data_IF_506741648500
#
_entry.id   IF_506741648500
#
_cell.length_a   1.000
_cell.length_b   1.000
_cell.length_c   1.000
_cell.angle_alpha   90.00
_cell.angle_beta   90.00
_cell.angle_gamma   90.00
#
_symmetry.space_group_name_H-M   'P 1'
#
loop_
_entity.id
_entity.type
_entity.pdbx_description
1 polymer ?
#
# COMPACT_ATOMS: atom_id res chain seq x y z
N UNK A 1 -37.30 103.24 -21.18
CA UNK A 1 -35.81 103.63 -20.67
C UNK A 1 -35.93 103.42 -18.97
N UNK A 2 -34.91 102.43 -18.16
CA UNK A 2 -34.10 102.63 -16.58
C UNK A 2 -35.71 102.52 -15.78
N UNK A 3 -35.35 101.25 -15.32
CA UNK A 3 -34.65 101.20 -13.98
C UNK A 3 -35.61 100.84 -12.95
N UNK A 4 -35.87 100.00 -11.81
CA UNK A 4 -35.27 99.48 -11.16
C UNK A 4 -35.74 98.37 -10.23
N UNK A 5 -35.00 97.45 -10.22
CA UNK A 5 -35.13 96.58 -8.81
C UNK A 5 -35.15 96.31 -7.67
N UNK A 6 -36.45 95.65 -6.98
CA UNK A 6 -35.91 94.81 -5.80
C UNK A 6 -36.36 93.39 -5.64
N UNK A 7 -35.63 92.32 -5.61
CA UNK A 7 -35.31 90.93 -4.38
C UNK A 7 -36.38 90.16 -4.02
N UNK A 8 -36.83 89.17 -4.38
CA UNK A 8 -37.37 88.06 -3.52
C UNK A 8 -37.22 86.50 -4.01
N UNK A 9 -35.79 86.03 -3.14
CA UNK A 9 -35.65 84.50 -3.19
C UNK A 9 -36.59 84.00 -2.57
N UNK A 10 -37.12 82.60 -3.06
CA UNK A 10 -37.38 81.65 -2.40
C UNK A 10 -37.65 80.68 -3.79
N UNK A 11 -36.69 79.44 -3.56
CA UNK A 11 -36.64 78.12 -4.20
C UNK A 11 -38.11 77.54 -4.61
N UNK A 12 -37.61 76.60 -5.80
CA UNK A 12 -38.48 75.25 -6.22
C UNK A 12 -37.55 74.46 -7.15
N UNK A 13 -37.50 73.03 -7.22
CA UNK A 13 -36.83 72.36 -7.45
C UNK A 13 -36.60 71.84 -8.95
N UNK A 14 -35.94 71.48 -9.24
CA UNK A 14 -35.65 70.63 -10.88
C UNK A 14 -34.82 69.62 -11.23
N UNK A 15 -35.11 68.49 -11.12
CA UNK A 15 -34.07 67.11 -10.99
C UNK A 15 -33.65 67.47 -12.76
N UNK A 16 -32.55 67.06 -12.71
CA UNK A 16 -31.39 67.01 -14.01
C UNK A 16 -30.71 65.69 -13.58
N UNK A 17 -31.33 64.68 -14.27
CA UNK A 17 -30.07 63.51 -14.42
C UNK A 17 -29.09 63.36 -15.54
N UNK A 18 -28.20 63.28 -15.23
CA UNK A 18 -26.58 62.84 -15.45
C UNK A 18 -26.52 61.15 -15.67
N UNK A 19 -26.02 60.82 -17.06
CA UNK A 19 -26.27 59.16 -17.15
C UNK A 19 -24.38 59.03 -17.14
N UNK A 20 -24.11 58.36 -16.28
CA UNK A 20 -22.70 57.29 -15.88
C UNK A 20 -22.24 56.71 -17.22
N UNK A 21 -21.40 56.89 -17.68
CA UNK A 21 -20.77 56.02 -18.75
C UNK A 21 -20.65 54.78 -18.57
N UNK A 22 -21.09 53.46 -18.90
CA UNK A 22 -20.96 51.98 -18.78
C UNK A 22 -19.49 51.72 -19.61
N UNK A 23 -18.58 51.40 -18.95
CA UNK A 23 -17.73 50.98 -18.82
C UNK A 23 -16.73 50.68 -17.30
N UNK A 24 -17.07 49.40 -16.51
CA UNK A 24 -15.87 48.63 -15.79
C UNK A 24 -17.37 47.98 -15.19
N UNK A 25 -17.48 46.68 -15.71
CA UNK A 25 -18.10 45.28 -15.44
C UNK A 25 -16.45 45.25 -15.06
N UNK A 26 -16.41 44.61 -13.57
CA UNK A 26 -15.59 43.48 -13.39
C UNK A 26 -15.82 42.51 -13.97
N UNK A 27 -14.91 41.87 -14.54
CA UNK A 27 -15.36 40.62 -15.44
C UNK A 27 -15.44 39.58 -14.18
N UNK A 28 -16.64 38.48 -14.04
CA UNK A 28 -16.65 37.65 -13.18
C UNK A 28 -15.49 36.98 -12.57
N UNK A 29 -15.37 37.71 -11.52
CA UNK A 29 -14.32 36.65 -10.72
C UNK A 29 -15.18 35.15 -10.45
N UNK A 30 -15.23 34.48 -12.01
CA UNK A 30 -15.32 32.51 -11.50
C UNK A 30 -14.22 32.29 -10.99
N UNK A 31 -14.08 32.56 -9.28
CA UNK A 31 -13.79 31.72 -8.30
C UNK A 31 -14.36 30.06 -8.62
N UNK A 32 -13.63 29.36 -9.79
CA UNK A 32 -14.12 28.15 -9.97
C UNK A 32 -13.86 27.48 -8.35
N UNK A 33 -14.79 26.80 -7.73
CA UNK A 33 -14.73 26.12 -6.78
C UNK A 33 -14.02 24.76 -6.92
N UNK A 34 -13.84 24.46 -8.14
CA UNK A 34 -13.38 23.04 -8.63
C UNK A 34 -12.18 23.23 -9.75
N UNK A 35 -11.19 22.31 -10.20
CA UNK A 35 -10.29 22.38 -10.64
C UNK A 35 -10.06 20.93 -11.73
N UNK A 36 -9.25 20.52 -12.55
CA UNK A 36 -9.52 19.68 -13.28
C UNK A 36 -8.41 18.74 -13.19
N UNK A 37 -7.86 17.95 -12.41
CA UNK A 37 -7.07 17.23 -12.29
C UNK A 37 -6.96 16.15 -14.12
N UNK A 38 -5.74 15.97 -14.34
CA UNK A 38 -4.74 15.24 -15.51
C UNK A 38 -4.50 14.47 -15.38
N UNK A 39 -4.24 12.80 -15.41
CA UNK A 39 -3.44 11.94 -14.89
C UNK A 39 -3.33 11.00 -16.28
N UNK A 40 -1.94 11.46 -16.73
CA UNK A 40 -1.13 10.55 -17.93
C UNK A 40 -0.56 9.53 -17.60
N UNK A 41 -0.92 8.61 -18.33
CA UNK A 41 -0.44 7.03 -17.78
C UNK A 41 -0.81 6.88 -16.59
N UNK A 42 -2.43 7.11 -16.21
CA UNK A 42 -2.59 6.35 -14.65
C UNK A 42 -4.18 6.53 -14.68
N UNK A 43 -4.63 6.60 -13.25
CA UNK A 43 -6.37 6.89 -13.58
C UNK A 43 -6.40 7.77 -11.83
N UNK A 44 -7.84 8.36 -12.03
CA UNK A 44 -7.66 9.54 -11.20
C UNK A 44 -8.21 10.70 -11.93
N UNK A 45 -7.92 10.82 -13.35
CA UNK A 45 -8.35 12.31 -13.65
C UNK A 45 -9.90 12.62 -13.89
N UNK A 46 -10.22 13.79 -13.70
CA UNK A 46 -11.40 13.96 -13.35
C UNK A 46 -11.37 15.82 -12.84
N UNK A 47 -12.65 16.40 -12.48
CA UNK A 47 -12.88 17.72 -12.08
C UNK A 47 -13.10 17.40 -10.31
N UNK A 48 -12.87 17.83 -9.59
CA UNK A 48 -12.42 17.79 -7.91
C UNK A 48 -12.61 19.46 -7.48
N UNK A 49 -13.47 19.43 -6.37
CA UNK A 49 -13.10 20.55 -5.50
C UNK A 49 -12.64 21.14 -5.28
N UNK A 50 -11.77 22.17 -5.07
CA UNK A 50 -10.57 22.58 -4.34
C UNK A 50 -11.17 22.58 -2.87
N UNK A 51 -9.77 21.66 -1.79
CA UNK A 51 -10.03 21.43 -1.22
C UNK A 51 -10.15 19.88 -0.82
N UNK A 52 -10.50 19.39 -1.94
CA UNK A 52 -10.79 17.92 -1.91
C UNK A 52 -9.54 16.92 -1.87
N UNK A 53 -9.59 15.82 -0.89
CA UNK A 53 -8.33 14.83 -1.50
C UNK A 53 -8.66 14.19 -2.42
N UNK A 54 -7.53 14.06 -3.73
CA UNK A 54 -7.94 13.23 -4.41
C UNK A 54 -6.77 12.19 -4.94
N UNK A 55 -7.50 11.07 -5.13
CA UNK A 55 -6.31 10.15 -5.40
C UNK A 55 -6.07 9.89 -6.89
N UNK A 56 -4.38 9.54 -6.94
CA UNK A 56 -4.42 9.44 -8.48
C UNK A 56 -3.65 7.38 -8.64
N UNK A 57 -3.52 6.87 -9.59
CA UNK A 57 -2.91 5.67 -9.48
C UNK A 57 -2.02 5.70 -10.67
N UNK A 58 -0.93 5.06 -10.91
CA UNK A 58 -0.11 4.68 -12.01
C UNK A 58 -0.88 3.46 -12.84
N UNK A 59 -0.68 3.25 -14.47
CA UNK A 59 -1.12 2.15 -14.86
C UNK A 59 -0.19 1.01 -14.29
N UNK A 60 -1.01 -0.14 -14.23
CA UNK A 60 -0.57 -1.32 -13.86
C UNK A 60 0.81 -2.00 -14.48
N UNK A 61 2.20 -2.27 -14.23
CA UNK A 61 2.53 -3.15 -14.55
C UNK A 61 3.35 -4.15 -15.61
N UNK A 62 3.63 -4.56 -16.77
CA UNK A 62 4.06 -5.29 -16.99
C UNK A 62 5.35 -6.34 -16.48
N UNK A 63 5.61 -7.44 -16.77
CA UNK A 63 7.00 -8.48 -15.69
C UNK A 63 7.70 -7.58 -16.25
N UNK A 64 8.35 -6.49 -17.15
CA UNK A 64 9.41 -6.19 -18.15
C UNK A 64 9.28 -4.73 -17.27
N UNK A 65 8.55 -4.29 -16.55
CA UNK A 65 8.46 -2.91 -15.81
C UNK A 65 8.36 -2.50 -14.51
N UNK A 66 8.85 -1.81 -13.98
CA UNK A 66 7.92 -1.50 -12.21
C UNK A 66 7.61 0.17 -12.69
N UNK A 67 7.02 0.91 -11.73
CA UNK A 67 6.47 2.21 -11.31
C UNK A 67 8.18 2.75 -10.86
N UNK A 68 8.01 4.03 -11.44
CA UNK A 68 9.32 4.53 -11.39
C UNK A 68 8.80 5.26 -10.50
N UNK A 69 8.01 6.78 -11.19
CA UNK A 69 7.93 8.22 -10.13
C UNK A 69 7.22 8.50 -11.39
N UNK A 70 6.22 9.48 -10.32
CA UNK A 70 5.43 10.45 -10.78
C UNK A 70 6.10 11.90 -11.29
N UNK A 71 5.58 12.36 -12.25
CA UNK A 71 6.55 13.77 -12.82
C UNK A 71 5.52 14.85 -13.40
N UNK A 72 5.81 16.14 -13.33
CA UNK A 72 4.54 17.10 -13.70
C UNK A 72 4.71 17.72 -12.45
N UNK A 73 3.10 18.14 -11.75
CA UNK A 73 2.90 18.80 -11.14
C UNK A 73 3.30 18.10 -9.25
N UNK A 74 4.03 17.03 -9.37
CA UNK A 74 4.46 16.16 -9.05
C UNK A 74 4.45 16.67 -7.25
N UNK A 75 5.08 18.11 -7.08
CA UNK A 75 5.70 18.87 -5.61
C UNK A 75 4.42 18.68 -4.46
N UNK A 76 2.93 18.39 -5.15
CA UNK A 76 2.10 18.26 -4.32
C UNK A 76 2.00 16.69 -3.91
N UNK A 77 2.77 15.58 -4.24
CA UNK A 77 2.65 14.53 -4.19
C UNK A 77 3.84 14.24 -2.46
N UNK A 78 2.95 13.59 -1.53
CA UNK A 78 3.68 13.00 -0.32
C UNK A 78 5.06 12.38 -0.73
N UNK A 79 5.01 11.10 -1.81
CA UNK A 79 5.65 10.28 -2.22
C UNK A 79 5.43 9.86 -3.54
N UNK A 80 6.14 10.74 -4.32
CA UNK A 80 6.29 10.85 -5.83
C UNK A 80 6.72 9.16 -6.75
N UNK A 81 7.60 8.40 -5.62
CA UNK A 81 7.88 7.18 -5.68
C UNK A 81 7.01 6.36 -5.85
N UNK A 82 5.61 5.98 -5.07
CA UNK A 82 4.37 5.46 -5.27
C UNK A 82 3.48 5.45 -6.14
N UNK A 83 3.28 4.33 -6.87
CA UNK A 83 2.49 3.84 -7.74
C UNK A 83 0.97 4.54 -7.07
N UNK A 84 0.45 4.62 -6.11
CA UNK A 84 -0.59 5.47 -5.65
C UNK A 84 0.29 6.75 -4.69
N UNK A 85 -0.71 7.65 -5.05
CA UNK A 85 -0.58 8.75 -4.01
C UNK A 85 -1.63 9.55 -3.55
N UNK A 86 -1.72 10.46 -2.73
CA UNK A 86 -2.83 11.24 -2.78
C UNK A 86 -2.30 13.05 -2.59
N UNK A 87 -3.29 14.04 -2.98
CA UNK A 87 -3.28 15.14 -2.64
C UNK A 87 -4.28 15.74 -2.34
N UNK A 88 -4.01 17.13 -1.86
CA UNK A 88 -5.33 18.08 -1.25
C UNK A 88 -5.42 19.27 -2.89
N UNK A 89 -6.27 18.67 -3.44
CA UNK A 89 -7.00 19.88 -4.92
C UNK A 89 -6.65 21.24 -4.38
N UNK A 90 -5.75 21.41 -5.19
CA UNK A 90 -5.56 23.54 -5.51
C UNK A 90 -6.51 24.13 -5.71
N UNK A 91 -5.93 25.43 -5.95
CA UNK A 91 -7.36 26.23 -6.91
C UNK A 91 -6.74 26.25 -8.02
N UNK A 92 -6.09 25.66 -8.84
CA UNK A 92 -5.44 25.32 -10.60
C UNK A 92 -5.35 24.10 -11.00
N UNK A 93 -5.45 23.69 -12.21
CA UNK A 93 -5.68 22.53 -13.00
C UNK A 93 -4.10 21.80 -12.33
N UNK A 94 -4.35 20.49 -12.15
CA UNK A 94 -2.92 19.59 -12.31
C UNK A 94 -2.74 18.26 -12.89
N UNK A 95 -1.80 18.71 -13.65
CA UNK A 95 -1.36 17.66 -14.70
C UNK A 95 0.00 16.72 -13.91
N UNK A 96 -0.08 15.23 -13.96
CA UNK A 96 0.79 14.48 -13.32
C UNK A 96 0.89 13.30 -14.42
N UNK A 97 2.42 12.66 -14.50
CA UNK A 97 2.26 11.66 -15.38
C UNK A 97 3.02 10.36 -14.39
N UNK A 98 2.63 9.20 -14.74
CA UNK A 98 2.93 8.32 -13.96
C UNK A 98 4.10 7.70 -14.62
N UNK A 99 5.17 7.38 -14.63
CA UNK A 99 6.57 6.71 -15.63
C UNK A 99 6.35 5.63 -15.21
N UNK A 100 7.23 4.52 -15.80
CA UNK A 100 7.55 3.11 -15.71
C UNK A 100 8.91 3.16 -16.32
N UNK A 101 9.50 1.81 -15.37
CA UNK A 101 11.00 1.99 -15.45
C UNK A 101 10.98 0.67 -16.45
N UNK A 102 11.80 0.26 -17.27
CA UNK A 102 12.09 -1.34 -18.01
C UNK A 102 12.93 -2.14 -16.59
N UNK A 103 12.91 -2.93 -16.40
CA UNK A 103 13.82 -3.35 -15.79
C UNK A 103 14.07 -5.21 -16.26
N UNK A 104 15.54 -5.30 -15.78
CA UNK A 104 15.71 -7.33 -16.37
C UNK A 104 14.49 -8.08 -16.11
N UNK A 105 14.07 -8.88 -16.88
CA UNK A 105 13.13 -9.77 -16.06
C UNK A 105 13.74 -10.63 -15.58
N UNK A 106 13.41 -11.08 -14.20
CA UNK A 106 13.64 -12.13 -13.10
C UNK A 106 12.72 -13.13 -13.07
N UNK A 107 13.72 -14.43 -12.74
CA UNK A 107 12.45 -15.37 -12.38
C UNK A 107 12.89 -15.38 -10.52
N UNK A 108 12.32 -16.42 -9.99
CA UNK A 108 12.40 -17.05 -8.59
C UNK A 108 12.69 -18.53 -9.43
N UNK A 109 13.84 -18.95 -8.65
CA UNK A 109 14.05 -20.36 -8.52
C UNK A 109 13.39 -21.04 -7.54
N UNK A 110 12.45 -22.29 -7.59
CA UNK A 110 12.17 -22.77 -6.82
C UNK A 110 12.64 -24.26 -6.28
N UNK A 111 12.82 -24.72 -5.19
CA UNK A 111 13.46 -26.01 -4.42
C UNK A 111 13.10 -25.93 -3.62
N UNK A 112 13.22 -27.79 -2.51
CA UNK A 112 12.77 -28.19 -1.41
C UNK A 112 14.49 -28.25 -0.94
N UNK A 113 14.35 -26.75 -0.27
CA UNK A 113 15.63 -27.19 0.71
C UNK A 113 15.79 -27.93 2.19
N UNK A 114 16.49 -28.52 2.60
CA UNK A 114 16.21 -28.51 3.88
C UNK A 114 16.49 -28.21 5.38
N UNK A 115 15.53 -27.38 5.83
CA UNK A 115 15.54 -27.38 7.05
C UNK A 115 16.19 -27.95 8.04
N UNK A 116 15.78 -27.74 9.35
CA UNK A 116 16.46 -28.63 10.48
C UNK A 116 15.69 -29.47 10.82
N UNK A 117 14.06 -30.15 10.38
CA UNK A 117 13.89 -31.31 10.22
C UNK A 117 13.34 -31.93 9.29
N UNK A 118 12.58 -31.47 8.39
CA UNK A 118 12.10 -31.60 7.53
C UNK A 118 12.31 -30.40 5.56
N UNK A 119 11.72 -30.76 4.81
CA UNK A 119 12.38 -30.12 3.68
C UNK A 119 11.25 -28.70 3.30
N UNK A 120 11.83 -27.45 3.31
CA UNK A 120 11.16 -26.55 3.04
C UNK A 120 11.10 -26.04 1.72
N UNK A 121 9.64 -25.71 1.09
CA UNK A 121 9.38 -25.08 -0.07
C UNK A 121 10.40 -23.18 0.11
N UNK A 122 11.07 -23.28 -1.26
CA UNK A 122 11.98 -22.26 -1.27
C UNK A 122 11.80 -21.29 -2.76
N UNK A 123 11.39 -20.06 -2.39
CA UNK A 123 11.60 -19.63 -3.85
C UNK A 123 12.31 -18.50 -3.45
N UNK A 124 13.87 -18.44 -4.33
CA UNK A 124 14.68 -17.21 -3.99
C UNK A 124 14.96 -16.63 -6.00
N UNK A 125 15.85 -15.23 -5.29
CA UNK A 125 16.35 -14.65 -6.98
C UNK A 125 17.51 -14.22 -5.89
N UNK A 126 19.29 -14.29 -6.82
CA UNK A 126 20.11 -13.89 -6.28
C UNK A 126 20.68 -13.32 -7.58
N UNK A 127 20.63 -11.72 -7.62
CA UNK A 127 21.40 -10.94 -8.77
C UNK A 127 23.03 -11.43 -8.88
N UNK A 128 23.70 -10.81 -9.42
CA UNK A 128 24.59 -10.68 -9.89
C UNK A 128 25.59 -9.82 -8.92
N UNK A 129 24.88 -9.05 -8.02
CA UNK A 129 25.83 -8.27 -6.93
C UNK A 129 24.30 -7.85 -6.34
N UNK A 130 24.46 -7.86 -5.19
CA UNK A 130 23.10 -7.81 -4.58
C UNK A 130 23.83 -6.66 -3.25
N UNK A 131 22.64 -5.82 -3.00
CA UNK A 131 23.19 -4.72 -1.31
C UNK A 131 22.56 -5.44 0.01
N UNK A 132 21.67 -6.79 -0.59
CA UNK A 132 21.29 -7.32 0.81
C UNK A 132 20.47 -8.58 0.60
N UNK A 133 19.90 -9.30 1.36
CA UNK A 133 18.99 -10.36 1.21
C UNK A 133 17.77 -9.73 2.13
N UNK A 134 16.77 -9.99 1.46
CA UNK A 134 15.30 -9.81 1.83
C UNK A 134 15.06 -11.51 2.08
N UNK A 135 14.23 -11.81 3.50
CA UNK A 135 13.44 -12.48 3.64
C UNK A 135 11.84 -12.14 3.77
N UNK A 136 10.75 -12.50 2.77
CA UNK A 136 9.37 -12.95 2.99
C UNK A 136 8.87 -13.10 3.80
N UNK A 137 8.14 -13.03 4.38
CA UNK A 137 7.67 -13.89 5.62
C UNK A 137 5.75 -13.95 5.94
N UNK A 138 5.34 -14.85 5.28
CA UNK A 138 3.79 -15.09 5.49
C UNK A 138 2.93 -14.73 6.74
N UNK A 139 1.52 -14.34 6.66
CA UNK A 139 0.76 -14.25 7.50
C UNK A 139 0.43 -15.57 8.04
N UNK A 140 -0.75 -15.27 8.77
CA UNK A 140 -0.82 -17.16 9.41
C UNK A 140 -2.28 -17.47 8.49
N UNK A 141 -1.91 -18.85 8.02
CA UNK A 141 -2.85 -19.49 6.72
C UNK A 141 -2.50 -19.44 5.55
N UNK A 142 -1.09 -18.93 5.49
CA UNK A 142 -0.24 -18.84 4.39
C UNK A 142 0.76 -19.67 4.32
N UNK A 143 1.23 -19.64 3.39
CA UNK A 143 2.49 -20.70 2.75
C UNK A 143 3.14 -19.72 1.49
N UNK A 144 4.85 -20.40 1.44
CA UNK A 144 5.69 -19.78 0.46
C UNK A 144 4.67 -19.57 -1.04
N UNK A 145 4.52 -20.60 -1.38
CA UNK A 145 3.75 -20.71 -2.96
C UNK A 145 2.49 -19.20 -2.91
N UNK A 146 1.61 -18.93 -1.43
CA UNK A 146 0.53 -17.99 -1.56
C UNK A 146 1.35 -16.61 -1.66
N UNK A 147 2.72 -16.60 -0.93
CA UNK A 147 3.81 -15.15 -1.60
C UNK A 147 3.76 -14.75 -3.03
N UNK A 148 4.17 -15.61 -3.21
CA UNK A 148 4.79 -15.74 -4.24
C UNK A 148 3.97 -15.64 -6.09
N UNK A 149 2.66 -15.76 -5.48
CA UNK A 149 1.23 -15.69 -6.51
C UNK A 149 0.68 -14.81 -6.20
N UNK A 150 0.64 -13.85 -5.30
CA UNK A 150 -0.47 -12.69 -4.49
C UNK A 150 0.09 -11.71 -4.87
N UNK A 151 -0.51 -10.92 -6.05
CA UNK A 151 -0.30 -9.56 -6.68
C UNK A 151 0.92 -8.47 -6.01
N UNK A 152 0.19 -8.47 -4.85
CA UNK A 152 0.82 -7.17 -4.13
C UNK A 152 1.91 -7.71 -3.65
N UNK A 153 2.24 -8.94 -3.47
CA UNK A 153 3.25 -9.03 -2.57
C UNK A 153 4.66 -9.76 -3.90
N UNK A 154 3.97 -9.75 -5.35
CA UNK A 154 4.92 -9.42 -6.78
C UNK A 154 5.39 -8.01 -7.15
N UNK A 155 4.45 -6.95 -6.30
CA UNK A 155 5.07 -6.09 -6.86
C UNK A 155 6.36 -5.92 -6.05
N UNK A 156 5.96 -5.77 -4.52
CA UNK A 156 7.24 -5.75 -3.86
C UNK A 156 8.50 -6.55 -4.01
N UNK A 157 8.24 -7.86 -4.23
CA UNK A 157 9.10 -8.56 -4.96
C UNK A 157 10.29 -7.64 -6.10
N UNK A 158 9.11 -7.26 -7.15
CA UNK A 158 9.98 -6.88 -8.18
C UNK A 158 10.46 -5.35 -8.10
N UNK A 159 9.58 -4.92 -7.43
CA UNK A 159 10.66 -3.66 -6.55
C UNK A 159 12.08 -3.89 -5.97
N UNK A 160 11.93 -4.92 -4.75
CA UNK A 160 13.20 -5.33 -4.21
C UNK A 160 14.52 -5.53 -5.10
N UNK A 161 14.02 -6.42 -5.90
CA UNK A 161 14.84 -7.25 -7.05
C UNK A 161 14.91 -6.00 -8.19
N UNK A 162 14.41 -4.91 -8.72
CA UNK A 162 14.93 -3.38 -9.05
C UNK A 162 15.99 -2.93 -8.17
N UNK A 163 15.70 -2.82 -6.92
CA UNK A 163 16.57 -2.16 -6.05
C UNK A 163 17.97 -3.04 -5.68
N UNK A 164 17.99 -3.99 -5.88
CA UNK A 164 19.34 -4.54 -6.12
C UNK A 164 19.55 -5.66 -5.12
N UNK A 165 18.21 -5.91 -4.32
CA UNK A 165 18.18 -7.01 -2.60
C UNK A 165 17.94 -8.62 -3.61
N UNK A 166 18.97 -9.25 -3.44
CA UNK A 166 18.02 -10.95 -3.63
C UNK A 166 16.83 -11.56 -2.63
N UNK A 167 16.02 -12.30 -3.04
CA UNK A 167 14.72 -12.88 -2.31
C UNK A 167 14.97 -13.94 -1.83
N UNK A 168 14.58 -14.42 -0.96
CA UNK A 168 14.47 -15.88 0.06
C UNK A 168 12.82 -15.56 0.52
N UNK A 169 11.87 -16.62 -0.55
CA UNK A 169 10.84 -16.79 0.74
C UNK A 169 10.74 -18.09 0.84
N UNK A 170 10.02 -18.34 2.36
CA UNK A 170 9.39 -19.64 2.58
C UNK A 170 8.53 -19.63 3.31
N UNK A 171 8.48 -20.68 4.56
CA UNK A 171 7.17 -20.81 4.78
C UNK A 171 7.38 -21.69 6.18
N UNK A 172 6.61 -21.19 7.21
CA UNK A 172 6.51 -22.04 8.58
C UNK A 172 6.38 -23.05 8.48
N UNK A 173 6.56 -24.04 9.92
CA UNK A 173 6.92 -25.06 9.86
C UNK A 173 5.93 -25.47 9.51
N UNK A 174 4.90 -25.41 10.52
CA UNK A 174 3.31 -25.93 10.45
C UNK A 174 2.70 -25.76 8.86
N UNK A 175 2.74 -24.82 7.72
CA UNK A 175 2.25 -24.67 6.63
C UNK A 175 3.03 -25.91 5.65
N UNK A 176 4.43 -26.24 6.21
CA UNK A 176 5.08 -26.95 5.52
C UNK A 176 4.78 -28.15 5.75
N UNK A 177 4.20 -28.62 7.38
CA UNK A 177 3.57 -29.77 7.69
C UNK A 177 1.64 -29.79 6.94
N UNK A 178 1.46 -28.64 6.60
CA UNK A 178 -0.21 -28.22 6.72
C UNK A 178 -0.68 -28.74 7.47
N UNK A 179 -0.70 -28.43 8.94
CA UNK A 179 -0.63 -29.09 10.31
C UNK A 179 -0.22 -28.36 11.94
N UNK A 180 -1.42 -27.68 12.00
CA UNK A 180 -1.27 -27.01 13.47
C UNK A 180 -0.26 -28.06 14.36
N UNK A 181 0.71 -27.69 14.64
CA UNK A 181 1.60 -28.38 15.79
C UNK A 181 1.78 -27.89 17.03
N UNK A 182 1.60 -26.20 17.68
CA UNK A 182 1.35 -26.09 18.65
C UNK A 182 0.06 -26.35 19.04
N UNK A 183 -0.95 -26.33 18.29
CA UNK A 183 -2.52 -26.28 18.56
C UNK A 183 -3.02 -25.13 19.38
N UNK A 184 -2.68 -24.16 18.68
CA UNK A 184 -2.89 -22.36 19.17
C UNK A 184 -4.06 -22.16 17.93
N UNK A 185 -5.07 -23.17 16.83
CA UNK A 185 -5.96 -22.73 15.82
C UNK A 185 -5.67 -22.48 14.92
N UNK A 186 -4.51 -22.34 14.35
CA UNK A 186 -3.94 -21.23 13.44
C UNK A 186 -2.98 -22.13 12.44
N UNK A 187 -2.25 -21.99 11.12
CA UNK A 187 -1.00 -22.22 10.83
C UNK A 187 -0.02 -21.28 10.78
N UNK A 188 0.73 -21.37 11.41
CA UNK A 188 1.28 -19.89 11.04
C UNK A 188 2.77 -20.05 11.97
N UNK A 189 3.75 -19.04 11.76
CA UNK A 189 5.21 -18.68 12.52
C UNK A 189 5.17 -19.11 13.63
N UNK A 190 6.29 -20.03 14.27
CA UNK A 190 6.24 -19.59 15.63
C UNK A 190 7.02 -18.69 16.64
N UNK A 191 6.10 -17.64 16.91
CA UNK A 191 7.13 -16.55 17.51
C UNK A 191 7.90 -16.55 18.56
N UNK A 192 7.42 -17.93 19.60
CA UNK A 192 7.88 -18.30 20.99
C UNK A 192 8.42 -19.62 21.16
N UNK A 193 9.68 -19.85 21.74
CA UNK A 193 10.45 -18.92 22.34
C UNK A 193 11.39 -18.49 21.26
N UNK A 194 12.48 -17.57 21.42
CA UNK A 194 12.59 -16.16 21.14
C UNK A 194 13.95 -17.00 21.07
N UNK A 195 14.16 -17.82 20.33
CA UNK A 195 16.06 -18.43 20.40
C UNK A 195 16.14 -19.75 18.98
N UNK A 196 17.32 -19.93 18.45
CA UNK A 196 17.26 -20.40 17.29
C UNK A 196 17.73 -21.59 17.61
N UNK A 197 17.91 -22.48 18.62
CA UNK A 197 17.89 -23.46 18.83
C UNK A 197 16.86 -24.34 19.32
N UNK A 198 16.07 -23.95 20.17
CA UNK A 198 14.45 -24.26 20.28
C UNK A 198 13.08 -23.95 19.43
N UNK A 199 13.23 -22.76 18.72
CA UNK A 199 12.44 -22.18 17.96
C UNK A 199 12.48 -22.73 16.44
N UNK A 200 11.80 -23.71 16.13
CA UNK A 200 12.11 -24.33 14.55
C UNK A 200 11.99 -23.68 13.84
N UNK A 201 11.10 -22.36 13.37
CA UNK A 201 11.50 -21.45 12.34
C UNK A 201 12.65 -20.62 12.42
N UNK A 202 13.17 -20.14 13.51
CA UNK A 202 14.35 -19.64 13.61
C UNK A 202 15.61 -21.22 13.00
N UNK A 203 15.47 -21.74 13.46
CA UNK A 203 16.33 -22.99 12.98
C UNK A 203 16.28 -22.94 11.57
N UNK A 204 14.78 -23.17 10.93
CA UNK A 204 14.58 -23.22 9.52
C UNK A 204 15.00 -21.89 8.63
N UNK A 205 14.96 -21.16 9.72
CA UNK A 205 15.69 -19.74 8.91
C UNK A 205 17.35 -19.76 8.89
N UNK A 206 17.79 -19.98 9.52
CA UNK A 206 19.64 -20.24 9.78
C UNK A 206 19.38 -21.39 9.03
N UNK A 207 19.34 -22.69 9.15
CA UNK A 207 19.43 -23.73 7.98
C UNK A 207 19.67 -23.71 6.36
N UNK A 208 18.46 -22.45 5.60
CA UNK A 208 18.31 -22.14 4.70
C UNK A 208 19.13 -21.27 4.12
N UNK A 209 19.44 -19.98 5.02
CA UNK A 209 20.65 -18.93 5.17
C UNK A 209 22.47 -19.50 5.17
N UNK A 210 21.98 -20.48 5.80
CA UNK A 210 23.79 -20.97 5.51
C UNK A 210 23.93 -22.18 4.36
N UNK A 211 22.80 -22.88 4.20
CA UNK A 211 22.60 -23.63 2.38
C UNK A 211 23.13 -22.33 1.56
N UNK A 212 22.39 -21.45 1.62
CA UNK A 212 22.76 -20.05 0.12
C UNK A 212 24.47 -19.85 0.54
N UNK A 213 24.67 -19.46 2.54
CA UNK A 213 26.18 -19.54 2.34
C UNK A 213 27.46 -20.34 1.83
N UNK A 214 26.73 -21.08 2.05
CA UNK A 214 27.86 -22.83 1.61
C UNK A 214 27.51 -22.69 0.11
N UNK A 215 26.68 -22.68 -0.83
CA UNK A 215 26.27 -22.44 -1.75
C UNK A 215 27.05 -21.59 -3.13
N UNK A 216 27.95 -20.29 -2.08
CA UNK A 216 28.18 -19.37 -2.93
C UNK A 216 27.47 -17.77 -3.47
N UNK A 217 25.85 -18.36 -3.16
CA UNK A 217 25.24 -17.30 -3.14
C UNK A 217 25.02 -15.86 -2.78
N UNK A 218 25.51 -16.05 -1.36
CA UNK A 218 25.49 -14.95 -0.09
C UNK A 218 26.71 -15.07 0.76
N UNK A 219 27.08 -14.24 1.37
CA UNK A 219 28.09 -14.76 2.82
C UNK A 219 27.79 -13.64 4.04
N UNK A 220 28.52 -14.04 4.86
CA UNK A 220 27.62 -12.96 6.33
C UNK A 220 27.84 -11.89 6.54
N UNK A 221 29.35 -10.82 4.78
CA UNK A 221 28.95 -9.40 5.21
C UNK A 221 28.24 -9.31 4.70
N UNK A 222 27.21 -9.51 3.74
CA UNK A 222 25.96 -9.37 2.69
C UNK A 222 24.50 -8.89 4.33
N UNK A 223 24.47 -7.90 4.23
CA UNK A 223 23.22 -7.86 5.37
C UNK A 223 21.80 -8.18 4.84
N UNK A 224 21.39 -8.83 6.05
CA UNK A 224 20.13 -9.56 6.15
C UNK A 224 18.75 -8.86 6.56
N UNK A 225 17.62 -8.67 5.70
CA UNK A 225 16.53 -8.08 6.09
C UNK A 225 15.31 -9.05 5.86
N UNK A 226 14.38 -8.81 6.63
CA UNK A 226 13.17 -9.62 6.90
C UNK A 226 11.80 -8.34 6.48
N UNK A 227 10.98 -8.60 5.99
CA UNK A 227 9.92 -8.41 5.55
C UNK A 227 8.50 -9.82 6.05
N UNK A 228 7.31 -8.82 6.95
CA UNK A 228 6.14 -9.70 6.67
C UNK A 228 5.41 -9.00 6.99
N UNK A 229 3.82 -9.90 7.27
CA UNK A 229 2.61 -9.47 7.15
C UNK A 229 1.81 -10.34 8.27
N UNK A 230 1.48 -9.74 9.14
CA UNK A 230 0.37 -10.14 10.22
C UNK A 230 1.50 -11.46 11.26
N UNK A 231 0.80 -12.29 11.45
CA UNK A 231 1.90 -13.14 12.18
C UNK A 231 3.21 -13.36 11.33
N UNK A 232 3.85 -13.36 10.17
CA UNK A 232 5.05 -13.06 9.73
C UNK A 232 5.79 -11.75 9.87
N UNK A 233 4.65 -10.65 10.38
CA UNK A 233 4.97 -9.49 10.49
C UNK A 233 5.74 -9.62 12.27
N UNK A 234 5.05 -10.30 13.04
CA UNK A 234 5.42 -10.94 14.43
C UNK A 234 6.66 -11.15 14.06
N UNK A 235 6.86 -12.58 13.08
CA UNK A 235 8.25 -13.26 13.28
C UNK A 235 9.20 -12.49 12.35
N UNK A 236 9.11 -11.50 11.88
CA UNK A 236 9.91 -10.88 11.18
C UNK A 236 11.00 -9.95 12.12
N UNK A 237 9.99 -9.82 13.70
CA UNK A 237 10.57 -8.53 14.47
C UNK A 237 11.30 -9.75 15.23
N UNK A 238 11.32 -10.67 15.39
CA UNK A 238 12.15 -12.08 16.55
C UNK A 238 13.07 -12.45 15.74
N UNK A 239 12.61 -13.06 14.39
CA UNK A 239 13.62 -12.92 13.41
C UNK A 239 14.87 -12.19 12.99
N UNK A 240 14.84 -10.91 12.63
CA UNK A 240 15.93 -10.25 12.97
C UNK A 240 16.37 -9.62 14.27
N UNK A 241 15.72 -9.72 15.26
CA UNK A 241 16.46 -9.25 16.38
C UNK A 241 17.48 -10.60 16.74
N UNK A 242 16.81 -11.55 16.86
CA UNK A 242 18.04 -13.02 16.85
C UNK A 242 18.81 -13.23 15.93
N UNK A 243 18.72 -12.62 15.05
CA UNK A 243 20.13 -13.08 13.71
C UNK A 243 20.66 -11.32 13.47
N UNK A 244 20.35 -10.65 14.33
CA UNK A 244 20.88 -9.25 14.42
C UNK A 244 20.85 -8.77 12.25
N UNK A 245 19.64 -8.91 11.87
CA UNK A 245 19.58 -8.42 10.85
C UNK A 245 19.35 -6.84 10.48
N UNK A 246 19.74 -6.47 9.37
CA UNK A 246 20.35 -4.89 9.47
C UNK A 246 18.92 -3.93 9.66
N UNK A 247 17.49 -4.46 9.19
CA UNK A 247 16.35 -3.86 9.30
C UNK A 247 14.95 -5.00 9.45
N UNK A 248 13.91 -5.18 9.86
CA UNK A 248 12.89 -5.44 10.33
C UNK A 248 11.79 -5.00 9.52
N UNK A 249 10.72 -5.30 8.68
CA UNK A 249 9.60 -4.39 8.30
C UNK A 249 8.40 -5.47 8.89
N UNK A 250 7.03 -4.74 9.30
CA UNK A 250 5.87 -5.49 9.29
C UNK A 250 4.56 -4.59 8.72
N UNK A 251 4.05 -5.71 7.86
CA UNK A 251 2.58 -4.72 7.66
C UNK A 251 1.85 -5.65 7.98
N UNK A 252 0.81 -4.65 8.41
CA UNK A 252 -1.16 -5.16 9.22
C UNK A 252 -0.73 -6.28 10.19
N UNK A 253 0.40 -5.65 11.36
CA UNK A 253 0.56 -5.90 12.72
C UNK A 253 1.76 -5.26 13.31
N UNK A 254 1.74 -5.09 14.70
CA UNK A 254 2.30 -4.45 15.75
C UNK A 254 3.73 -5.07 16.04
N UNK A 255 3.76 -6.32 15.67
CA UNK A 255 4.62 -7.22 16.23
C UNK A 255 5.03 -7.97 17.51
N UNK A 256 5.70 -8.04 17.80
CA UNK A 256 6.13 -8.27 19.09
C UNK A 256 6.64 -7.22 20.43
N UNK A 257 6.02 -6.45 21.29
CA UNK A 257 6.41 -5.38 21.78
C UNK A 257 7.40 -5.72 22.83
N UNK A 258 7.59 -6.89 22.98
CA UNK A 258 8.85 -7.57 24.01
C UNK A 258 10.28 -7.56 23.26
N UNK A 259 10.24 -7.75 22.57
CA UNK A 259 11.33 -7.47 21.73
C UNK A 259 11.77 -6.09 21.63
N UNK A 260 10.78 -5.29 20.93
CA UNK A 260 11.19 -3.67 20.63
C UNK A 260 11.90 -3.05 22.46
N UNK A 261 11.22 -3.77 23.11
CA UNK A 261 11.70 -3.13 24.81
C UNK A 261 13.17 -3.11 25.16
N UNK A 262 14.18 -4.40 23.71
CA UNK A 262 15.55 -4.94 24.08
C UNK A 262 15.94 -4.47 23.23
N UNK A 263 15.22 -4.52 21.81
CA UNK A 263 16.10 -4.82 20.26
C UNK A 263 16.89 -3.59 20.13
N UNK A 264 17.90 -3.62 19.55
CA UNK A 264 18.65 -2.42 18.72
C UNK A 264 18.60 -2.30 17.01
N UNK A 265 17.73 -3.34 16.35
CA UNK A 265 17.39 -3.33 15.30
C UNK A 265 16.14 -2.14 14.75
N UNK A 266 16.65 -1.81 13.57
CA UNK A 266 15.52 -0.66 13.65
C UNK A 266 14.66 -1.33 12.76
N UNK A 267 13.55 -0.95 13.02
CA UNK A 267 11.88 -1.48 12.53
C UNK A 267 10.88 -0.59 11.82
N UNK A 268 10.42 -1.03 10.95
CA UNK A 268 9.10 -0.11 10.15
C UNK A 268 8.11 -1.06 10.33
N UNK A 269 7.00 -0.12 10.37
CA UNK A 269 5.43 -0.91 10.51
C UNK A 269 4.72 0.31 9.64
N UNK A 270 4.42 -1.15 8.51
CA UNK A 270 3.34 -0.17 7.45
C UNK A 270 1.62 -0.79 8.36
N UNK A 271 0.83 -0.51 8.84
CA UNK A 271 -0.41 -0.68 9.26
C UNK A 271 -1.70 -0.48 8.57
N UNK A 272 -2.50 -1.27 8.70
CA UNK A 272 -3.83 -0.90 7.82
C UNK A 272 -5.02 -0.23 8.56
N UNK A 273 -5.45 0.94 8.36
CA UNK A 273 -6.37 1.69 9.60
C UNK A 273 -7.76 1.24 9.69
N UNK A 274 -7.89 0.53 8.48
CA UNK A 274 -9.20 -0.48 8.76
C UNK A 274 -9.50 -1.78 9.10
N UNK A 275 -8.09 -2.05 9.13
CA UNK A 275 -8.04 -3.62 10.21
C UNK A 275 -9.07 -3.98 10.57
N UNK A 276 -9.79 -4.70 10.56
CA UNK A 276 -10.63 -5.31 11.13
C UNK A 276 -10.79 -6.82 12.29
N UNK A 277 -9.25 -7.60 11.71
CA UNK A 277 -8.92 -8.13 12.89
C UNK A 277 -8.67 -8.08 14.24
N UNK A 278 -9.01 -9.08 15.10
CA UNK A 278 -9.43 -8.37 16.70
C UNK A 278 -7.73 -8.09 17.62
N UNK A 279 -6.66 -8.79 16.90
CA UNK A 279 -5.58 -8.60 17.29
C UNK A 279 -4.44 -7.19 16.83
N UNK A 280 -4.88 -6.76 15.32
CA UNK A 280 -3.86 -6.44 14.36
C UNK A 280 -4.95 -5.20 13.99
N UNK A 281 -5.85 -5.14 14.32
CA UNK A 281 -7.14 -3.73 14.27
C UNK A 281 -6.30 -2.40 14.70
N UNK A 282 -7.80 -1.88 15.05
CA UNK A 282 -7.46 -0.76 15.48
C UNK A 282 -6.36 -0.54 17.18
N UNK A 283 -6.85 -1.25 17.86
CA UNK A 283 -5.55 -1.58 19.06
C UNK A 283 -4.07 -2.37 18.35
N UNK A 284 -4.10 -3.25 17.81
CA UNK A 284 -2.56 -2.89 16.95
C UNK A 284 -2.28 -2.41 16.17
N UNK A 285 -2.74 -1.12 15.61
CA UNK A 285 -2.61 -0.03 15.03
C UNK A 285 -2.19 0.73 16.21
N UNK A 286 -2.57 1.21 17.08
CA UNK A 286 -2.02 1.74 18.23
C UNK A 286 -1.15 1.19 19.05
N UNK A 287 -0.92 -0.41 19.08
CA UNK A 287 0.49 -0.72 19.73
C UNK A 287 1.07 -0.54 19.16
N UNK A 288 1.31 -0.64 17.28
CA UNK A 288 2.55 -0.81 16.35
C UNK A 288 2.76 0.84 16.00
N UNK A 289 2.50 1.91 16.69
CA UNK A 289 2.86 3.41 16.85
C UNK A 289 3.63 3.81 18.28
N UNK A 290 3.11 2.73 19.15
CA UNK A 290 3.41 2.57 20.68
C UNK A 290 5.14 2.25 20.80
N UNK A 291 4.97 1.42 19.95
CA UNK A 291 6.18 -0.01 19.39
C UNK A 291 7.38 1.02 18.84
N UNK A 292 6.53 1.54 17.55
CA UNK A 292 8.03 2.52 17.43
C UNK A 292 8.24 4.00 17.76
N UNK A 293 7.64 4.14 18.56
CA UNK A 293 7.73 5.53 19.52
C UNK A 293 8.59 4.94 20.78
N UNK A 294 8.67 4.07 21.39
CA UNK A 294 9.33 3.20 22.11
C UNK A 294 10.76 2.96 21.29
N UNK A 295 11.10 2.58 20.10
CA UNK A 295 12.14 2.26 19.46
C UNK A 295 12.60 3.66 19.41
N UNK A 296 12.25 4.40 18.63
CA UNK A 296 12.44 6.02 19.12
C UNK A 296 13.02 6.69 19.86
N UNK A 297 12.66 6.60 21.11
CA UNK A 297 13.26 6.92 22.55
C UNK A 297 14.39 6.38 22.65
N UNK A 298 14.35 5.27 22.69
CA UNK A 298 16.03 4.35 23.05
C UNK A 298 16.77 4.80 21.55
N UNK A 299 16.85 5.79 20.94
CA UNK A 299 17.31 5.94 19.55
C UNK A 299 17.99 4.70 18.86
N UNK A 300 16.96 3.88 18.27
CA UNK A 300 16.58 2.98 17.55
C UNK A 300 15.70 2.91 16.35
N UNK A 301 15.91 3.64 15.43
CA UNK A 301 15.44 4.02 14.04
C UNK A 301 14.15 2.94 14.28
N UNK A 302 12.99 3.77 14.00
CA UNK A 302 11.57 3.51 13.47
C UNK A 302 10.81 4.44 12.98
N UNK A 303 10.13 3.54 12.03
CA UNK A 303 8.91 4.41 11.39
C UNK A 303 7.65 3.93 11.61
N UNK A 304 6.48 4.32 11.16
CA UNK A 304 5.36 4.13 11.32
C UNK A 304 5.08 4.46 10.34
N UNK A 305 3.83 3.94 9.63
CA UNK A 305 3.06 4.62 8.68
C UNK A 305 1.73 3.43 8.54
N UNK A 306 0.70 4.04 8.24
CA UNK A 306 -0.76 3.69 8.18
C UNK A 306 -1.34 3.69 7.04
N UNK A 307 -2.12 3.43 6.21
CA UNK A 307 -2.62 3.29 4.82
C UNK A 307 -3.95 3.32 5.55
N UNK A 308 -4.86 4.67 4.95
CA UNK A 308 -6.08 4.49 4.78
C UNK A 308 -6.98 4.25 3.54
N UNK A 309 -8.26 3.85 3.41
CA UNK A 309 -9.42 3.08 2.80
C UNK A 309 -8.95 4.74 1.33
N UNK A 310 -8.96 3.59 0.17
CA UNK A 310 -8.81 4.58 -1.34
C UNK A 310 -10.05 4.14 -1.56
N UNK A 311 -10.49 5.05 -3.00
CA UNK A 311 -11.67 4.75 -3.60
C UNK A 311 -11.52 4.00 -4.97
N UNK A 312 -12.47 2.67 -4.57
CA UNK A 312 -12.64 2.44 -6.21
C UNK A 312 -12.73 2.97 -7.30
N UNK A 313 -11.89 2.34 -8.41
CA UNK A 313 -11.97 2.85 -9.44
C UNK A 313 -12.46 1.74 -10.82
N UNK A 314 -12.79 2.07 -11.78
CA UNK A 314 -13.45 1.22 -12.40
C UNK A 314 -12.16 0.30 -13.50
N UNK A 315 -11.25 0.20 -13.10
CA UNK A 315 -9.91 -0.23 -13.89
C UNK A 315 -9.29 -1.07 -12.74
N UNK A 316 -9.72 -0.90 -11.22
CA UNK A 316 -9.11 -1.43 -10.17
C UNK A 316 -8.57 -2.78 -10.55
N UNK A 317 -9.93 -3.89 -10.09
CA UNK A 317 -9.66 -5.51 -10.83
C UNK A 317 -8.73 -5.64 -11.76
N UNK A 318 -8.84 -4.69 -12.89
CA UNK A 318 -8.14 -5.07 -14.05
C UNK A 318 -6.49 -4.53 -13.94
N UNK A 319 -5.70 -4.44 -12.45
CA UNK A 319 -3.88 -4.52 -12.31
C UNK A 319 -3.51 -5.73 -12.60
N UNK A 320 -4.38 -7.20 -12.61
CA UNK A 320 -4.01 -8.72 -13.30
C UNK A 320 -4.98 -8.24 -14.17
N UNK A 321 -3.44 -8.97 -15.38
CA UNK A 321 -4.09 -8.65 -16.96
C UNK A 321 -5.09 -9.98 -17.67
N UNK A 322 -5.13 -10.72 -15.98
CA UNK A 322 -6.32 -11.92 -16.77
C UNK A 322 -7.54 -11.52 -16.65
N UNK A 323 -7.97 -9.99 -16.00
CA UNK A 323 -9.13 -9.54 -15.88
C UNK A 323 -9.16 -8.01 -16.52
N UNK A 324 -9.88 -8.24 -17.77
CA UNK A 324 -10.43 -7.06 -18.46
C UNK A 324 -10.54 -5.77 -17.96
N UNK A 325 -10.32 -4.72 -18.68
CA UNK A 325 -10.98 -3.58 -18.13
C UNK A 325 -12.33 -3.88 -17.96
N UNK A 326 -13.06 -4.25 -19.18
CA UNK A 326 -14.55 -4.38 -19.18
C UNK A 326 -15.12 -5.22 -17.92
N UNK A 327 -14.48 -6.33 -17.95
CA UNK A 327 -14.64 -6.60 -16.66
C UNK A 327 -14.77 -6.28 -15.28
N UNK A 328 -13.68 -5.72 -14.96
CA UNK A 328 -13.22 -4.49 -13.80
C UNK A 328 -14.39 -3.17 -13.48
N UNK A 329 -14.68 -2.86 -14.35
CA UNK A 329 -15.59 -2.28 -15.29
C UNK A 329 -17.04 -3.04 -14.70
N UNK A 330 -17.27 -3.80 -14.96
CA UNK A 330 -18.74 -4.56 -14.36
C UNK A 330 -18.91 -4.78 -13.12
N UNK A 331 -17.65 -5.49 -12.60
CA UNK A 331 -17.53 -5.67 -10.97
C UNK A 331 -17.76 -4.62 -10.09
N UNK A 332 -16.94 -3.20 -10.81
CA UNK A 332 -17.23 -1.86 -10.29
C UNK A 332 -18.42 -1.53 -10.32
N UNK A 333 -19.32 -1.52 -11.38
CA UNK A 333 -20.57 -1.60 -11.38
C UNK A 333 -21.68 -2.03 -10.40
N UNK A 334 -21.23 -3.34 -10.27
CA UNK A 334 -21.77 -4.08 -9.28
C UNK A 334 -21.77 -3.73 -7.79
N UNK A 335 -20.57 -3.49 -7.80
CA UNK A 335 -20.59 -3.26 -5.85
C UNK A 335 -21.27 -1.45 -5.87
N UNK A 336 -21.05 -0.49 -6.63
CA UNK A 336 -21.41 0.36 -7.02
C UNK A 336 -22.73 -0.23 -6.86
N UNK A 337 -23.83 -0.35 -7.49
CA UNK A 337 -25.40 -0.53 -7.71
C UNK A 337 -25.80 -1.11 -6.81
N UNK A 338 -24.96 -2.18 -6.22
CA UNK A 338 -25.50 -3.38 -4.65
C UNK A 338 -25.08 -2.29 -3.13
N UNK A 339 -24.67 -1.09 -3.74
CA UNK A 339 -24.33 -0.26 -2.09
C UNK A 339 -23.31 -0.45 -1.33
N UNK A 340 -22.08 -1.12 -1.90
CA UNK A 340 -21.03 -2.04 -1.19
C UNK A 340 -19.71 -0.20 -1.51
N UNK A 341 -20.67 0.36 -2.28
CA UNK A 341 -19.65 1.86 -2.36
C UNK A 341 -20.26 3.13 -1.68
N UNK A 342 -19.60 4.08 -1.02
CA UNK A 342 -20.02 5.32 -0.82
C UNK A 342 -20.16 6.40 -2.20
N UNK A 343 -20.41 7.24 -1.92
CA UNK A 343 -20.89 7.88 -3.12
C UNK A 343 -19.34 8.52 -3.71
N UNK A 344 -18.35 8.64 -2.77
CA UNK A 344 -17.23 8.84 -3.32
C UNK A 344 -16.29 7.56 -3.79
N UNK A 345 -16.44 6.74 -3.57
CA UNK A 345 -16.51 5.34 -4.22
C UNK A 345 -15.64 4.17 -3.46
N UNK A 346 -15.47 4.68 -1.74
CA UNK A 346 -14.84 3.74 -0.96
C UNK A 346 -15.78 2.96 -0.55
N UNK A 347 -14.93 1.79 -0.37
CA UNK A 347 -15.48 0.32 0.52
C UNK A 347 -16.50 0.34 1.68
N UNK A 348 -17.35 -0.30 1.78
CA UNK A 348 -18.32 -0.22 2.97
C UNK A 348 -17.82 -1.13 4.17
N UNK A 349 -17.25 -2.02 3.68
CA UNK A 349 -17.01 -3.72 4.09
C UNK A 349 -15.67 -4.45 3.52
N UNK A 350 -15.24 -4.75 3.61
CA UNK A 350 -14.15 -6.45 3.93
C UNK A 350 -14.92 -6.90 2.94
N UNK A 351 -13.72 -7.95 2.51
CA UNK A 351 -13.93 -9.33 1.01
C UNK A 351 -14.78 -10.19 1.94
N UNK A 352 -14.63 -10.37 2.79
CA UNK A 352 -15.55 -11.53 3.77
C UNK A 352 -17.07 -10.93 3.75
N UNK A 353 -17.44 -9.84 4.07
CA UNK A 353 -18.32 -9.40 3.96
C UNK A 353 -19.35 -9.28 2.38
N UNK A 354 -18.31 -8.43 1.06
CA UNK A 354 -18.90 -8.64 -0.08
C UNK A 354 -18.70 -10.52 -0.70
N UNK A 355 -17.69 -10.68 -0.56
CA UNK A 355 -18.47 -12.12 -1.17
C UNK A 355 -18.96 -12.74 -0.67
N UNK A 356 -19.40 -12.79 0.60
CA UNK A 356 -20.06 -13.96 0.95
C UNK A 356 -21.61 -13.58 0.10
N UNK A 357 -21.69 -12.41 0.19
CA UNK A 357 -23.29 -11.62 -0.07
C UNK A 357 -23.61 -11.99 -1.68
N UNK A 358 -21.80 -11.69 -2.49
CA UNK A 358 -21.87 -11.76 -4.13
C UNK A 358 -22.15 -13.37 -4.62
N UNK A 359 -21.96 -14.50 -3.46
CA UNK A 359 -21.78 -16.21 -4.10
C UNK A 359 -23.37 -16.29 -3.94
N UNK A 360 -24.02 -15.78 -3.25
CA UNK A 360 -24.96 -16.16 -2.61
C UNK A 360 -26.38 -15.51 -3.58
N UNK A 361 -26.27 -14.52 -4.38
CA UNK A 361 -27.08 -13.96 -5.32
C UNK A 361 -26.14 -13.59 -6.75
N UNK A 362 -26.18 -14.97 -7.41
CA UNK A 362 -25.34 -14.82 -8.93
C UNK A 362 -26.07 -14.11 -10.12
N UNK A 363 -27.03 -13.76 -9.73
CA UNK A 363 -28.22 -12.77 -10.64
C UNK A 363 -27.99 -11.61 -10.68
N UNK A 364 -27.53 -11.15 -9.04
CA UNK A 364 -27.40 -9.78 -8.88
C UNK A 364 -25.78 -9.12 -8.94
N UNK A 365 -25.06 -10.61 -9.05
CA UNK A 365 -22.98 -10.54 -9.43
C UNK A 365 -22.97 -11.26 -10.29
N UNK A 366 -23.78 -10.84 -11.68
CA UNK A 366 -23.16 -12.20 -12.84
C UNK A 366 -21.76 -11.96 -13.16
N UNK A 367 -20.93 -11.11 -13.28
CA UNK A 367 -19.92 -10.24 -13.68
C UNK A 367 -19.11 -10.78 -12.61
N UNK A 368 -19.00 -10.92 -11.13
CA UNK A 368 -18.18 -11.68 -10.41
C UNK A 368 -18.63 -12.78 -9.95
N UNK A 369 -19.66 -13.49 -10.15
CA UNK A 369 -19.97 -15.05 -9.91
C UNK A 369 -19.28 -15.82 -11.74
N UNK A 370 -18.92 -15.13 -12.48
CA UNK A 370 -18.27 -15.76 -13.67
C UNK A 370 -16.79 -15.89 -13.34
N UNK A 371 -16.46 -14.96 -12.85
CA UNK A 371 -15.00 -15.58 -12.23
C UNK A 371 -14.59 -16.44 -12.17
N UNK A 372 -13.76 -17.25 -11.99
CA UNK A 372 -12.80 -18.23 -12.12
C UNK A 372 -12.52 -18.51 -10.19
N UNK A 373 -12.07 -19.34 -9.25
CA UNK A 373 -11.74 -19.22 -8.32
C UNK A 373 -10.34 -17.87 -7.59
N UNK A 374 -9.60 -18.10 -8.57
CA UNK A 374 -8.22 -17.71 -8.20
C UNK A 374 -8.98 -16.08 -9.00
N UNK A 375 -9.19 -15.81 -9.87
CA UNK A 375 -9.60 -13.60 -10.40
C UNK A 375 -10.56 -13.76 -9.15
N UNK A 376 -11.74 -14.11 -8.67
CA UNK A 376 -12.12 -13.90 -7.39
C UNK A 376 -11.76 -13.88 -6.02
N UNK A 377 -10.32 -14.71 -6.01
CA UNK A 377 -9.51 -14.47 -4.56
C UNK A 377 -9.06 -13.02 -5.09
N UNK A 378 -8.29 -12.75 -6.32
CA UNK A 378 -7.82 -11.43 -6.46
C UNK A 378 -8.39 -10.00 -5.95
N UNK A 379 -10.07 -10.35 -6.69
CA UNK A 379 -10.53 -8.77 -6.85
C UNK A 379 -10.98 -8.90 -5.35
N UNK A 380 -11.06 -10.18 -4.10
CA UNK A 380 -11.64 -10.15 -2.57
C UNK A 380 -10.27 -9.45 -2.01
N UNK A 381 -8.93 -10.09 -2.55
CA UNK A 381 -7.36 -9.07 -1.91
C UNK A 381 -7.56 -7.85 -2.22
N UNK A 382 -7.75 -7.19 -3.63
CA UNK A 382 -8.02 -5.78 -3.73
C UNK A 382 -9.20 -5.04 -3.41
N UNK A 383 -10.14 -5.73 -2.97
CA UNK A 383 -11.11 -4.96 -2.15
C UNK A 383 -10.62 -4.71 -0.66
N UNK A 384 -9.75 -6.00 -0.05
CA UNK A 384 -9.76 -5.79 1.38
C UNK A 384 -8.53 -4.56 1.15
N UNK A 385 -7.66 -4.21 0.23
CA UNK A 385 -6.72 -3.02 -0.32
C UNK A 385 -7.49 -2.18 -0.08
N UNK A 386 -8.54 -1.53 -0.64
CA UNK A 386 -9.14 -0.30 -1.07
C UNK A 386 -9.90 -0.18 0.01
N UNK A 387 -10.64 -1.19 1.25
CA UNK A 387 -10.91 -0.93 2.47
C UNK A 387 -9.84 -0.63 3.31
N UNK A 388 -8.41 -0.99 3.06
CA UNK A 388 -7.53 -0.67 4.43
C UNK A 388 -7.57 -1.88 5.26
N UNK A 389 -8.06 -3.00 4.96
CA UNK A 389 -8.10 -3.97 6.24
C UNK A 389 -7.63 -4.82 6.09
N UNK A 390 -7.26 -6.23 6.32
CA UNK A 390 -6.03 -6.77 7.09
C UNK A 390 -5.49 -7.98 5.63
N UNK A 391 -4.62 -7.13 4.69
CA UNK A 391 -3.79 -7.31 3.57
C UNK A 391 -2.82 -7.01 3.49
N UNK A 392 -1.77 -7.47 2.80
CA UNK A 392 -0.76 -6.50 2.10
C UNK A 392 -1.07 -6.07 1.08
N UNK A 393 -0.43 -4.63 0.80
CA UNK A 393 -0.30 -3.58 -0.17
C UNK A 393 0.98 -3.55 -0.34
N UNK A 394 0.61 -2.80 -2.07
CA UNK A 394 2.03 -2.60 -2.57
C UNK A 394 2.29 -1.05 -2.49
N UNK A 395 1.24 -0.17 -1.78
CA UNK A 395 1.28 1.03 -1.58
C UNK A 395 2.46 1.78 -0.65
N UNK A 396 3.18 0.92 -0.15
CA UNK A 396 4.58 1.95 0.61
C UNK A 396 5.74 0.72 0.29
N UNK A 397 5.76 -0.04 -0.93
CA UNK A 397 7.05 -0.64 -1.76
C UNK A 397 7.62 -0.03 -1.96
N UNK A 398 8.05 1.78 -2.13
CA UNK A 398 9.61 2.19 -2.32
C UNK A 398 9.69 2.91 -0.80
N UNK A 399 8.29 3.09 -0.21
CA UNK A 399 8.73 3.81 1.29
C UNK A 399 9.80 2.91 2.53
N UNK A 400 9.29 1.21 2.26
CA UNK A 400 9.67 -0.15 2.48
C UNK A 400 11.53 0.17 1.92
N UNK A 401 11.49 -0.26 0.81
CA UNK A 401 12.82 -0.48 0.12
C UNK A 401 13.78 1.12 0.73
N UNK A 402 13.39 2.06 0.63
CA UNK A 402 13.82 3.67 1.17
C UNK A 402 14.64 2.79 2.89
N UNK A 403 13.32 2.41 3.68
CA UNK A 403 13.88 2.20 4.89
C UNK A 403 14.64 0.88 4.63
N UNK A 404 15.17 0.63 4.19
CA UNK A 404 16.21 -0.64 4.32
C UNK A 404 17.08 -0.27 3.78
N UNK A 405 17.23 0.78 2.81
CA UNK A 405 18.38 1.32 2.29
C UNK A 405 18.97 2.63 3.43
N UNK A 406 18.15 3.22 4.08
CA UNK A 406 18.95 4.36 5.02
C UNK A 406 18.60 4.19 6.06
N UNK A 407 16.91 3.45 6.48
CA UNK A 407 16.34 3.58 7.83
C UNK A 407 15.82 4.85 8.04
N UNK A 408 16.56 5.01 8.50
CA UNK A 408 16.40 6.96 9.39
C UNK A 408 17.42 8.43 8.99
N UNK A 409 18.33 7.85 7.93
CA UNK A 409 19.28 8.74 7.43
C UNK A 409 18.63 8.90 6.23
#
# INVERSE_FOLDING_TARGET
>A
MKKGSFIGLVSILLYCSCQKSSSNDPAPVTNSDSATVTVVNGYGSGKYKIGDTVHIWANPTSDSYVFDQWTGYSSLLQNSGEWHNEFIMPSQNVTVTGNQKAITPFTLKYEKIKGVSISKNVYYYFPTTQKGVAFLLHGSGGNALNLVTNYEWLQMIKDLVTAGYAIIVTEAEEASLNKDVNGNGSIQWNTTPVDSTTNVDLGNIKALRDTFYARGYTNASVPLYSIGMSNGGAFSCILSYVFKFKSGVSYCAQAYKAIFNVSTVPYQFCMAKNDDQPEVGATGNADALTNSQGLNSRGVCSKYFITDRSPVYPERFARLSDISVATSTAIFKELKNNNWLTDKNFMKANSDSVSKVCLANTATYPTYNSLNAVLRYFVNMEIDVMFAGHQFYSDFDKTTIKFLDSRCQ
#
